data_IF_668152513819
#
_entry.id   IF_668152513819
#
_cell.length_a   1.000
_cell.length_b   1.000
_cell.length_c   1.000
_cell.angle_alpha   90.00
_cell.angle_beta   90.00
_cell.angle_gamma   90.00
#
_symmetry.space_group_name_H-M   'P 1'
#
loop_
_entity.id
_entity.type
_entity.pdbx_description
1 polymer ?
#
# COMPACT_ATOMS: atom_id res chain seq x y z
N UNK A 1 -18.90 -3.90 27.53
CA UNK A 1 -18.56 -4.83 26.68
C UNK A 1 -17.49 -3.60 25.74
N UNK A 2 -16.17 -4.13 25.73
CA UNK A 2 -15.27 -3.15 24.90
C UNK A 2 -14.93 -3.63 23.37
N UNK A 3 -15.27 -2.53 22.64
CA UNK A 3 -15.20 -2.73 21.25
C UNK A 3 -14.05 -2.97 21.16
N UNK A 4 -13.48 -3.77 19.89
CA UNK A 4 -11.97 -4.49 20.06
C UNK A 4 -11.02 -3.49 19.20
N UNK A 5 -9.77 -2.62 19.73
CA UNK A 5 -9.08 -1.94 19.81
C UNK A 5 -8.69 -2.11 17.90
N UNK A 6 -8.61 -3.63 17.38
CA UNK A 6 -8.35 -3.92 16.73
C UNK A 6 -9.23 -3.40 15.67
N UNK A 7 -10.98 -3.02 15.40
CA UNK A 7 -11.35 -2.40 14.76
C UNK A 7 -10.72 -1.09 14.14
N UNK A 8 -10.04 -0.52 14.68
CA UNK A 8 -9.52 1.21 14.59
C UNK A 8 -8.30 1.12 13.78
N UNK A 9 -7.51 0.74 14.36
CA UNK A 9 -6.29 0.44 13.21
C UNK A 9 -6.21 -0.58 12.08
N UNK A 10 -7.26 -1.23 12.25
CA UNK A 10 -7.53 -1.98 10.56
C UNK A 10 -8.67 -0.75 9.97
N UNK A 11 -9.77 -0.09 10.17
CA UNK A 11 -10.14 0.80 9.41
C UNK A 11 -9.62 2.41 9.48
N UNK A 12 -8.72 2.47 10.43
CA UNK A 12 -7.53 3.53 9.62
C UNK A 12 -6.45 2.86 7.98
N UNK A 13 -6.28 2.10 8.15
CA UNK A 13 -5.35 1.02 7.37
C UNK A 13 -6.51 0.91 5.97
N UNK A 14 -7.91 0.52 6.36
CA UNK A 14 -8.42 0.38 4.97
C UNK A 14 -9.02 1.76 4.42
N UNK A 15 -8.85 3.00 5.50
CA UNK A 15 -8.98 3.99 4.59
C UNK A 15 -8.54 4.70 4.15
N UNK A 16 -7.23 4.46 4.51
CA UNK A 16 -5.68 4.78 3.94
C UNK A 16 -5.30 4.21 2.27
N UNK A 17 -5.55 2.77 2.29
CA UNK A 17 -5.84 2.25 1.39
C UNK A 17 -6.80 2.05 -0.04
N UNK A 18 -7.83 3.12 0.66
CA UNK A 18 -8.89 3.16 -0.59
C UNK A 18 -8.81 5.20 -0.74
N UNK A 19 -7.68 5.77 -0.02
CA UNK A 19 -7.57 6.93 0.02
C UNK A 19 -5.75 7.49 -1.11
N UNK A 20 -5.47 6.34 -1.58
CA UNK A 20 -4.25 5.86 -2.12
C UNK A 20 -4.15 6.50 -3.97
N UNK A 21 -3.95 7.35 -4.09
CA UNK A 21 -3.57 8.42 -5.41
C UNK A 21 -2.74 7.48 -6.32
N UNK A 22 -2.90 6.20 -6.57
CA UNK A 22 -2.36 5.41 -7.64
C UNK A 22 -1.28 6.40 -8.87
N UNK A 23 -2.08 7.78 -9.29
CA UNK A 23 -1.87 8.37 -10.15
C UNK A 23 -0.17 9.78 -9.71
N UNK A 24 0.15 9.58 -8.34
CA UNK A 24 1.04 10.06 -7.82
C UNK A 24 2.59 9.26 -7.95
N UNK A 25 2.17 7.69 -8.20
CA UNK A 25 2.94 6.66 -8.34
C UNK A 25 3.19 6.28 -9.54
N UNK A 26 2.14 6.78 -10.61
CA UNK A 26 2.39 5.78 -12.02
C UNK A 26 3.32 6.93 -13.03
N UNK A 27 3.38 8.06 -12.48
CA UNK A 27 4.35 9.08 -13.39
C UNK A 27 5.81 9.02 -13.33
N UNK A 28 6.62 7.71 -12.90
CA UNK A 28 8.03 7.39 -12.75
C UNK A 28 8.05 6.08 -13.74
N UNK A 29 8.14 6.34 -15.18
CA UNK A 29 9.59 4.87 -15.29
C UNK A 29 9.10 5.52 -17.14
N UNK A 30 9.96 6.25 -17.66
CA UNK A 30 10.63 6.30 -19.03
C UNK A 30 11.43 5.46 -18.83
N UNK A 31 11.78 4.01 -19.65
CA UNK A 31 12.69 3.18 -19.47
C UNK A 31 13.33 3.63 -20.89
N UNK A 32 15.03 4.15 -20.56
CA UNK A 32 16.32 3.88 -21.80
C UNK A 32 16.81 3.27 -21.22
N UNK A 33 17.26 2.41 -22.75
CA UNK A 33 18.50 0.95 -21.87
C UNK A 33 19.52 1.45 -21.75
N UNK A 34 19.80 0.92 -20.54
CA UNK A 34 21.50 0.98 -20.16
C UNK A 34 22.13 -0.33 -19.72
N UNK A 35 23.36 -0.48 -19.74
CA UNK A 35 24.30 -1.99 -19.97
C UNK A 35 24.62 -2.52 -18.38
N UNK A 36 25.27 -3.24 -18.74
CA UNK A 36 24.81 -4.75 -17.82
C UNK A 36 26.22 -3.97 -16.32
N UNK A 37 25.67 -2.84 -15.24
CA UNK A 37 26.39 -3.31 -14.38
C UNK A 37 26.10 -4.15 -12.96
N UNK A 38 26.50 -4.07 -12.08
CA UNK A 38 26.11 -4.62 -10.75
C UNK A 38 24.59 -4.09 -10.25
N UNK A 39 24.57 -2.36 -10.69
CA UNK A 39 23.38 -2.29 -10.50
C UNK A 39 21.83 -2.34 -11.32
N UNK A 40 22.11 -2.88 -12.62
CA UNK A 40 20.83 -3.64 -12.58
C UNK A 40 20.71 -4.55 -12.17
N UNK A 41 20.99 -5.53 -11.36
CA UNK A 41 20.42 -6.59 -10.29
C UNK A 41 19.08 -5.83 -9.27
N UNK A 42 20.04 -5.09 -8.79
CA UNK A 42 19.53 -4.41 -7.27
C UNK A 42 17.95 -3.80 -8.17
N UNK A 43 18.55 -2.76 -9.51
CA UNK A 43 17.22 -2.30 -10.18
C UNK A 43 16.42 -3.20 -10.80
N UNK A 44 16.56 -4.32 -11.26
CA UNK A 44 15.63 -5.46 -11.67
C UNK A 44 14.67 -6.11 -10.52
N UNK A 45 15.04 -5.76 -9.69
CA UNK A 45 14.48 -6.36 -8.33
C UNK A 45 13.33 -5.32 -7.56
N UNK A 46 14.38 -4.28 -7.71
CA UNK A 46 13.39 -3.11 -7.67
C UNK A 46 12.33 -2.94 -8.07
N UNK A 47 12.31 -2.87 -9.62
CA UNK A 47 11.43 -2.55 -10.65
C UNK A 47 10.27 -3.97 -10.17
N UNK A 48 10.49 -5.03 -10.27
CA UNK A 48 9.99 -6.17 -9.86
C UNK A 48 9.14 -5.79 -8.93
N UNK A 49 9.81 -5.83 -7.70
CA UNK A 49 9.09 -5.28 -6.45
C UNK A 49 8.11 -3.75 -6.50
N UNK A 50 8.58 -3.18 -7.08
CA UNK A 50 7.73 -2.03 -7.68
C UNK A 50 6.52 -2.52 -8.15
N UNK A 51 6.80 -3.04 -9.21
CA UNK A 51 5.63 -3.52 -10.07
C UNK A 51 4.39 -4.64 -9.62
N UNK A 52 5.02 -5.24 -8.60
CA UNK A 52 4.21 -6.06 -7.99
C UNK A 52 3.62 -5.29 -6.96
N UNK A 53 4.03 -4.67 -6.01
CA UNK A 53 3.21 -3.36 -5.47
C UNK A 53 2.19 -2.45 -5.73
N UNK A 54 2.28 -1.85 -7.37
CA UNK A 54 1.78 -1.21 -8.01
C UNK A 54 0.60 -2.31 -8.92
N UNK A 55 0.35 -3.22 -9.02
CA UNK A 55 -0.59 -4.16 -9.63
C UNK A 55 -1.45 -4.54 -7.93
N UNK A 56 -0.85 -4.35 -6.68
CA UNK A 56 -1.70 -4.98 -5.51
C UNK A 56 -2.70 -3.89 -5.27
N UNK A 57 -1.97 -2.58 -5.16
CA UNK A 57 -2.73 -0.93 -5.13
C UNK A 57 -3.65 -0.96 -5.88
N UNK A 58 -3.81 -1.49 -7.07
CA UNK A 58 -4.62 -0.89 -8.61
C UNK A 58 -5.49 -1.43 -8.23
N UNK A 59 -5.66 -3.41 -8.14
CA UNK A 59 -6.52 -4.12 -7.55
C UNK A 59 -7.29 -3.37 -6.33
N UNK A 60 -6.81 -3.38 -5.16
CA UNK A 60 -7.34 -2.79 -4.13
C UNK A 60 -7.92 -1.57 -4.30
N UNK A 61 -7.96 -0.65 -5.17
CA UNK A 61 -8.35 0.55 -5.72
C UNK A 61 -9.53 0.18 -6.29
N UNK A 62 -9.72 -0.61 -7.20
CA UNK A 62 -10.35 -1.08 -7.92
C UNK A 62 -11.74 -1.61 -7.04
N UNK A 63 -11.55 -2.69 -5.80
CA UNK A 63 -12.37 -3.07 -5.07
C UNK A 63 -12.61 -1.89 -4.12
N UNK A 64 -12.24 -0.67 -4.10
CA UNK A 64 -12.71 0.13 -3.21
C UNK A 64 -13.85 1.24 -3.78
N UNK A 65 -13.38 1.55 -5.00
CA UNK A 65 -13.73 2.56 -5.85
C UNK A 65 -14.98 2.28 -6.57
N UNK A 66 -15.04 0.82 -7.32
CA UNK A 66 -15.96 0.50 -8.11
C UNK A 66 -16.53 -0.92 -8.05
N UNK A 67 -15.79 -1.60 -7.26
CA UNK A 67 -15.82 -3.23 -6.76
C UNK A 67 -16.85 -3.55 -5.78
N UNK A 68 -16.74 -5.02 -4.95
CA UNK A 68 -17.69 -5.00 -4.45
C UNK A 68 -17.60 -5.28 -3.05
N UNK A 69 -16.07 -4.36 -2.65
CA UNK A 69 -15.99 -3.81 -1.19
C UNK A 69 -16.84 -2.26 -1.29
N UNK A 70 -16.96 -1.48 -2.10
CA UNK A 70 -17.95 -0.32 -2.83
C UNK A 70 -19.31 -0.40 -2.72
N UNK A 71 -20.07 -1.27 -3.45
CA UNK A 71 -20.89 -1.98 -3.53
C UNK A 71 -21.67 -2.36 -2.14
N UNK A 72 -20.44 -2.89 -1.24
CA UNK A 72 -21.31 -3.32 0.23
C UNK A 72 -21.50 -1.81 0.97
N UNK A 73 -20.49 -1.34 0.92
CA UNK A 73 -20.19 0.09 1.85
C UNK A 73 -21.33 0.71 1.32
N UNK A 74 -21.70 1.12 0.17
CA UNK A 74 -23.13 1.71 -0.55
C UNK A 74 -23.80 1.50 0.30
N UNK A 75 -24.39 0.07 0.25
CA UNK A 75 -25.54 -0.37 0.82
C UNK A 75 -25.69 -0.41 2.13
N UNK A 76 -24.24 -0.33 2.94
CA UNK A 76 -24.90 -0.08 4.37
C UNK A 76 -25.09 1.17 4.54
N UNK A 77 -24.30 2.21 4.08
CA UNK A 77 -24.69 3.54 4.05
C UNK A 77 -26.13 3.90 3.60
N UNK A 78 -26.79 3.53 2.78
CA UNK A 78 -28.00 3.64 2.27
C UNK A 78 -29.06 2.99 3.30
N UNK A 79 -28.91 1.84 3.89
CA UNK A 79 -29.44 1.24 5.30
C UNK A 79 -29.31 2.19 6.52
N UNK A 80 -28.28 2.78 6.98
CA UNK A 80 -27.87 3.93 7.72
C UNK A 80 -28.71 5.26 7.65
N UNK A 81 -28.86 5.64 6.73
CA UNK A 81 -29.51 6.96 5.95
C UNK A 81 -30.85 6.84 6.33
N UNK A 82 -31.77 5.19 5.83
CA UNK A 82 -33.04 5.39 6.09
C UNK A 82 -33.16 4.68 7.24
N UNK A 83 -34.42 4.45 8.03
CA UNK A 83 -34.45 3.86 9.31
C UNK A 83 -35.70 2.52 8.48
N UNK A 84 -34.99 1.95 7.53
CA UNK A 84 -35.49 0.66 7.23
C UNK A 84 -35.08 -0.39 7.77
N UNK A 85 -36.07 -1.87 7.62
CA UNK A 85 -35.65 -3.07 8.56
C UNK A 85 -34.53 -3.45 7.12
N UNK A 86 -33.31 -3.71 7.80
CA UNK A 86 -32.23 -4.29 7.01
C UNK A 86 -30.83 -3.61 6.93
N UNK A 87 -30.76 -3.13 8.35
CA UNK A 87 -29.73 -2.58 8.69
C UNK A 87 -28.32 -3.75 9.05
N UNK A 88 -28.96 -4.58 9.70
CA UNK A 88 -28.28 -5.56 10.52
C UNK A 88 -27.74 -6.65 9.41
N UNK A 89 -28.43 -6.80 8.31
CA UNK A 89 -28.25 -7.24 6.96
C UNK A 89 -26.63 -6.77 6.17
N UNK A 90 -27.19 -5.55 5.79
CA UNK A 90 -26.46 -4.51 5.44
C UNK A 90 -25.32 -4.92 6.42
N UNK A 91 -25.06 -4.37 7.66
CA UNK A 91 -23.81 -4.41 8.32
C UNK A 91 -23.09 -5.71 8.07
N UNK A 92 -24.08 -6.97 8.29
CA UNK A 92 -22.65 -7.95 8.44
C UNK A 92 -22.51 -8.28 6.97
N UNK A 93 -23.10 -7.59 5.50
CA UNK A 93 -22.66 -7.82 4.30
C UNK A 93 -20.99 -6.73 4.26
N UNK A 94 -21.44 -5.74 4.85
CA UNK A 94 -20.13 -4.82 4.97
C UNK A 94 -18.90 -5.18 5.79
N UNK A 95 -19.32 -5.92 6.89
CA UNK A 95 -18.01 -6.44 7.76
C UNK A 95 -17.75 -8.07 7.19
N UNK A 96 -18.12 -8.70 6.09
CA UNK A 96 -17.92 -9.65 5.55
C UNK A 96 -16.86 -9.24 4.18
N UNK A 97 -17.35 -8.05 3.50
CA UNK A 97 -16.62 -7.16 3.05
C UNK A 97 -15.29 -6.89 3.14
N UNK A 98 -15.48 -6.03 4.59
CA UNK A 98 -14.02 -5.48 4.90
C UNK A 98 -13.33 -6.59 5.38
N UNK A 99 -13.30 -7.60 5.91
CA UNK A 99 -12.60 -9.08 5.98
C UNK A 99 -12.08 -9.44 4.73
N UNK A 100 -12.83 -9.34 3.49
CA UNK A 100 -12.06 -9.81 2.14
C UNK A 100 -11.31 -8.87 1.36
N UNK A 101 -11.49 -7.46 1.95
CA UNK A 101 -10.43 -6.27 1.54
C UNK A 101 -9.60 -6.41 1.87
N UNK A 102 -9.78 -6.50 3.37
CA UNK A 102 -8.42 -6.71 4.21
C UNK A 102 -7.45 -8.37 3.09
N UNK A 103 -7.92 -9.29 3.72
CA UNK A 103 -7.25 -10.79 2.72
C UNK A 103 -6.80 -10.49 1.44
N UNK A 104 -7.49 -9.98 0.81
CA UNK A 104 -7.05 -9.74 -0.55
C UNK A 104 -6.56 -8.74 -1.30
N UNK A 105 -6.44 -7.50 -0.63
CA UNK A 105 -6.06 -6.39 -0.95
C UNK A 105 -5.02 -5.72 -0.31
N UNK A 106 -5.44 -5.58 1.48
CA UNK A 106 -4.82 -5.07 2.42
C UNK A 106 -3.43 -5.68 2.74
N UNK A 107 -3.90 -6.83 3.30
CA UNK A 107 -2.71 -7.80 3.45
C UNK A 107 -1.80 -7.70 2.36
N UNK A 108 -1.84 -8.20 1.42
CA UNK A 108 -0.92 -8.54 0.70
C UNK A 108 0.07 -7.12 -0.27
N UNK A 109 -0.45 -6.43 -0.55
CA UNK A 109 -0.35 -4.87 -0.30
C UNK A 109 0.70 -4.61 0.58
N UNK A 110 0.86 -4.30 1.99
CA UNK A 110 1.33 -4.32 3.17
C UNK A 110 2.70 -4.88 2.80
N UNK A 111 2.76 -6.43 2.67
CA UNK A 111 3.58 -7.25 2.49
C UNK A 111 4.35 -6.91 1.28
N UNK A 112 4.06 -6.64 0.00
CA UNK A 112 4.64 -5.53 -1.34
C UNK A 112 5.24 -4.90 -1.01
N UNK A 113 4.69 -3.94 0.01
CA UNK A 113 5.09 -2.22 0.16
C UNK A 113 6.18 -2.81 1.32
N UNK A 114 6.44 -3.42 2.25
CA UNK A 114 7.58 -4.07 3.32
C UNK A 114 8.76 -4.58 2.65
N UNK A 115 8.22 -5.43 1.38
CA UNK A 115 9.39 -6.12 0.59
C UNK A 115 9.99 -4.82 -0.35
N UNK A 116 9.28 -4.13 -0.96
CA UNK A 116 9.69 -3.13 -1.47
C UNK A 116 10.33 -1.74 -1.13
N UNK A 117 9.92 -1.66 0.17
CA UNK A 117 10.83 -0.61 1.05
C UNK A 117 12.05 -1.11 1.71
N UNK A 118 12.54 -2.91 1.78
CA UNK A 118 13.15 -3.29 2.18
C UNK A 118 14.06 -3.54 1.34
N UNK A 119 13.89 -3.64 0.08
CA UNK A 119 14.70 -3.46 -1.54
C UNK A 119 15.43 -2.19 -1.75
N UNK A 120 16.85 -2.36 -1.80
CA UNK A 120 17.49 -0.87 -1.95
C UNK A 120 17.18 -0.26 -3.39
N UNK A 121 17.26 0.97 -3.17
CA UNK A 121 17.27 1.60 -4.10
C UNK A 121 17.95 1.88 -4.80
N UNK A 122 17.69 1.70 -6.51
CA UNK A 122 18.62 2.08 -8.06
C UNK A 122 19.38 3.83 -7.72
N UNK A 123 18.44 4.39 -7.56
CA UNK A 123 17.97 5.96 -8.06
C UNK A 123 17.62 6.84 -7.08
N UNK A 124 17.62 8.34 -7.14
CA UNK A 124 17.04 9.06 -6.61
C UNK A 124 16.14 9.20 -6.51
N UNK A 125 14.88 9.07 -7.70
CA UNK A 125 13.81 9.32 -8.02
C UNK A 125 13.25 7.68 -7.16
N UNK A 126 13.79 6.54 -7.58
CA UNK A 126 13.49 5.15 -6.31
C UNK A 126 13.28 5.46 -5.14
N UNK A 127 14.01 6.30 -4.94
CA UNK A 127 14.09 6.76 -3.00
C UNK A 127 13.01 7.74 -2.84
N UNK A 128 12.56 8.61 -3.58
CA UNK A 128 11.34 9.22 -3.53
C UNK A 128 9.91 8.68 -3.33
N UNK A 129 9.89 7.69 -4.27
CA UNK A 129 8.85 6.29 -4.30
C UNK A 129 8.94 5.93 -3.48
N UNK A 130 10.45 5.54 -2.90
CA UNK A 130 10.12 4.57 -0.83
C UNK A 130 9.27 5.33 -0.59
N UNK A 131 10.21 6.58 -0.07
CA UNK A 131 9.29 7.68 0.93
C UNK A 131 7.52 7.95 0.60
N UNK A 132 6.77 7.78 -0.44
CA UNK A 132 5.79 7.71 -0.77
C UNK A 132 5.14 6.42 -0.52
N UNK A 133 5.56 5.36 -0.39
CA UNK A 133 5.02 3.93 0.10
C UNK A 133 5.06 3.70 1.87
N UNK A 134 6.13 4.47 2.40
CA UNK A 134 6.59 4.75 3.63
C UNK A 134 5.26 5.51 4.34
N UNK A 135 4.98 6.29 3.92
CA UNK A 135 4.04 7.69 4.05
C UNK A 135 2.58 6.81 3.67
N UNK A 136 2.70 6.18 2.89
CA UNK A 136 1.21 6.10 2.66
C UNK A 136 0.79 4.88 2.88
N UNK A 137 1.49 3.86 3.82
CA UNK A 137 1.18 2.07 4.62
C UNK A 137 1.33 3.04 5.82
N UNK A 138 2.05 4.28 6.75
CA UNK A 138 2.19 4.82 7.76
C UNK A 138 3.32 3.38 8.53
N UNK A 139 4.35 3.05 7.48
CA UNK A 139 5.40 1.99 7.72
C UNK A 139 6.88 2.49 8.78
N UNK A 140 6.34 3.57 9.10
CA UNK A 140 7.47 4.29 10.63
C UNK A 140 6.60 4.69 11.37
N UNK A 141 5.68 3.33 12.16
CA UNK A 141 5.20 3.08 12.58
C UNK A 141 5.92 2.02 13.55
N UNK A 142 6.06 2.32 15.16
CA UNK A 142 6.29 1.26 15.71
C UNK A 142 5.96 -0.41 15.44
N UNK A 143 6.76 -1.13 15.12
CA UNK A 143 6.19 -2.67 15.00
C UNK A 143 5.55 -2.85 13.72
N UNK A 144 5.87 -2.05 12.46
CA UNK A 144 5.08 -1.80 11.33
C UNK A 144 6.40 -2.15 10.00
N UNK A 145 7.81 -2.33 10.69
CA UNK A 145 8.84 -3.14 9.90
C UNK A 145 9.72 -3.90 10.83
N UNK A 146 10.46 -4.95 10.42
CA UNK A 146 11.39 -5.29 11.39
C UNK A 146 12.39 -4.96 11.44
N UNK A 147 12.96 -3.11 10.55
CA UNK A 147 13.78 -2.31 10.42
C UNK A 147 13.22 -1.31 10.84
N UNK A 148 13.72 -0.18 11.37
CA UNK A 148 14.07 1.29 11.32
C UNK A 148 13.48 1.90 9.77
N UNK A 149 12.59 2.53 9.42
CA UNK A 149 12.36 3.04 8.28
C UNK A 149 13.46 4.27 8.07
N UNK A 150 14.25 4.91 8.90
CA UNK A 150 15.04 6.23 8.68
C UNK A 150 16.13 5.61 8.60
N UNK A 151 16.90 4.41 9.11
CA UNK A 151 17.36 3.56 8.36
C UNK A 151 17.97 2.81 7.37
N UNK A 152 16.66 2.32 7.09
CA UNK A 152 16.81 1.94 5.58
C UNK A 152 16.78 3.03 4.39
N UNK A 153 16.53 4.24 4.63
CA UNK A 153 16.71 5.27 3.98
C UNK A 153 18.14 6.09 4.30
N UNK A 154 18.57 5.96 5.33
CA UNK A 154 19.70 6.71 5.30
C UNK A 154 20.89 5.38 4.82
N UNK A 155 20.83 4.10 4.76
CA UNK A 155 21.68 3.29 4.01
C UNK A 155 21.18 3.45 2.61
N UNK A 156 20.42 3.69 1.72
CA UNK A 156 19.92 4.09 0.88
C UNK A 156 20.64 5.40 -0.17
N UNK A 157 20.71 6.44 0.81
CA UNK A 157 21.29 7.52 0.76
C UNK A 157 22.55 7.80 0.38
N UNK A 158 23.44 6.99 1.64
CA UNK A 158 24.72 6.51 1.76
C UNK A 158 24.96 5.92 0.01
N UNK A 159 24.39 4.79 0.16
CA UNK A 159 24.90 4.00 -1.01
C UNK A 159 24.37 4.71 -2.15
N UNK A 160 23.81 5.72 -2.69
CA UNK A 160 23.86 6.58 -3.65
C UNK A 160 24.80 7.80 -3.79
N UNK A 161 25.00 7.91 -2.73
CA UNK A 161 26.15 9.05 -2.55
C UNK A 161 27.71 8.75 -2.81
N UNK A 162 28.22 7.36 -2.11
CA UNK A 162 29.00 6.51 -2.31
C UNK A 162 28.91 6.07 -4.09
N UNK A 163 28.40 5.39 -4.55
CA UNK A 163 28.51 5.26 -6.03
C UNK A 163 28.71 6.72 -6.96
N UNK A 164 28.76 7.61 -6.75
CA UNK A 164 28.96 8.96 -7.34
C UNK A 164 29.91 9.51 -7.37
N UNK A 165 31.44 8.39 -6.65
CA UNK A 165 32.68 8.54 -6.69
C UNK A 165 33.34 7.98 -7.75
#
# INVERSE_FOLDING_TARGET
MAAPALSTSRRALLGAAAALPIAALSRAVRAEPVEAHPSLAATGEWNTRLAHYRRLAERAKVAAETGWFRTANDLYYRACAYPTAGRESAFARLDRAEDLYWRRCTAPMQEAAVALVLTPVPHLEALRTKLGVIRAHHLNEEGSLARNCIEVLAEDAERLDGGAA
#
